data_IF_884691467110
#
_entry.id   IF_884691467110
#
_cell.length_a   1.000
_cell.length_b   1.000
_cell.length_c   1.000
_cell.angle_alpha   90.00
_cell.angle_beta   90.00
_cell.angle_gamma   90.00
#
_symmetry.space_group_name_H-M   'P 1'
#
loop_
_entity.id
_entity.type
_entity.pdbx_description
1 polymer ?
#
# COMPACT_ATOMS: atom_id res chain seq x y z
N UNK A 1 -18.23 16.93 -18.01
CA UNK A 1 -17.08 16.70 -17.19
C UNK A 1 -15.53 15.35 -17.83
N UNK A 2 -14.96 15.73 -18.78
CA UNK A 2 -14.02 14.40 -18.83
C UNK A 2 -13.39 13.46 -17.36
N UNK A 3 -14.53 12.66 -16.85
CA UNK A 3 -13.56 11.83 -15.69
C UNK A 3 -11.84 11.65 -15.42
N UNK A 4 -11.28 11.91 -14.65
CA UNK A 4 -9.73 12.58 -15.11
C UNK A 4 -9.41 11.00 -14.76
N UNK A 5 -8.52 10.29 -15.61
CA UNK A 5 -8.50 8.81 -15.58
C UNK A 5 -7.35 8.24 -14.71
N UNK A 6 -7.50 7.01 -13.75
CA UNK A 6 -6.44 6.99 -12.88
C UNK A 6 -5.06 6.56 -13.65
N UNK A 7 -3.98 6.86 -13.58
CA UNK A 7 -2.79 6.40 -14.18
C UNK A 7 -2.32 5.30 -13.23
N UNK A 8 -2.41 4.11 -13.54
CA UNK A 8 -1.61 3.01 -12.63
C UNK A 8 -0.90 1.74 -13.31
N UNK A 9 0.38 1.49 -12.57
CA UNK A 9 1.29 0.82 -12.93
C UNK A 9 0.78 -0.58 -12.60
N UNK A 10 0.88 -1.70 -12.77
CA UNK A 10 0.71 -2.96 -12.35
C UNK A 10 1.78 -3.52 -12.72
N UNK A 11 2.67 -3.53 -11.46
CA UNK A 11 4.33 -4.24 -11.52
C UNK A 11 3.92 -5.61 -11.53
N UNK A 12 3.82 -6.14 -12.76
CA UNK A 12 3.86 -7.24 -13.14
C UNK A 12 5.00 -8.67 -13.11
N UNK A 13 5.08 -10.21 -12.37
CA UNK A 13 5.57 -10.69 -12.17
C UNK A 13 5.77 -12.25 -12.84
N UNK A 14 6.72 -11.96 -14.13
CA UNK A 14 6.19 -13.00 -14.97
C UNK A 14 6.31 -14.91 -14.89
N UNK A 15 6.82 -14.97 -13.11
CA UNK A 15 7.43 -16.60 -12.83
C UNK A 15 6.00 -16.85 -12.03
N UNK A 16 4.64 -16.01 -12.00
CA UNK A 16 3.53 -16.47 -11.48
C UNK A 16 2.52 -17.29 -12.12
N UNK A 17 3.44 -18.27 -12.67
CA UNK A 17 1.84 -18.68 -14.38
C UNK A 17 1.34 -19.60 -12.74
N UNK A 18 -0.25 -19.65 -13.17
CA UNK A 18 -1.23 -20.57 -12.62
C UNK A 18 -1.34 -20.18 -11.12
N UNK A 19 -1.07 -19.23 -10.22
CA UNK A 19 -1.30 -18.54 -9.07
C UNK A 19 -3.27 -18.43 -8.97
N UNK A 20 -3.29 -18.84 -7.65
CA UNK A 20 -5.03 -17.98 -7.32
C UNK A 20 -4.53 -16.52 -6.73
N UNK A 21 -3.51 -16.80 -6.59
CA UNK A 21 -3.20 -15.11 -6.19
C UNK A 21 -2.83 -14.04 -7.47
N UNK A 22 -2.87 -14.65 -8.75
CA UNK A 22 -2.99 -13.60 -9.78
C UNK A 22 -4.78 -13.42 -10.03
N UNK A 23 -5.49 -13.94 -9.81
CA UNK A 23 -6.84 -13.77 -10.07
C UNK A 23 -7.20 -13.18 -9.20
N UNK A 24 -6.94 -12.69 -8.00
CA UNK A 24 -7.47 -11.83 -7.08
C UNK A 24 -6.78 -10.19 -7.18
N UNK A 25 -5.40 -10.44 -7.88
CA UNK A 25 -4.67 -9.09 -8.04
C UNK A 25 -5.54 -8.68 -9.44
N UNK A 26 -6.03 -9.42 -10.40
CA UNK A 26 -6.67 -8.95 -11.49
C UNK A 26 -8.18 -8.59 -11.03
N UNK A 27 -8.52 -9.04 -10.46
CA UNK A 27 -9.89 -8.83 -9.64
C UNK A 27 -9.84 -7.20 -9.32
N UNK A 28 -8.86 -7.43 -8.47
CA UNK A 28 -8.73 -5.46 -7.74
C UNK A 28 -8.84 -4.84 -9.42
N UNK A 29 -7.52 -4.99 -9.90
CA UNK A 29 -7.10 -4.22 -10.96
C UNK A 29 -7.92 -3.93 -12.07
N UNK A 30 -9.17 -4.74 -12.25
CA UNK A 30 -10.86 -4.91 -13.04
C UNK A 30 -11.36 -3.77 -12.30
N UNK A 31 -11.61 -3.72 -10.94
CA UNK A 31 -12.18 -2.80 -10.17
C UNK A 31 -12.20 -1.94 -9.92
N UNK A 32 -10.80 -1.40 -10.01
CA UNK A 32 -10.04 -0.22 -10.51
C UNK A 32 -10.02 0.66 -11.55
N UNK A 33 -10.38 0.06 -12.89
CA UNK A 33 -10.35 0.38 -14.35
C UNK A 33 -11.91 0.79 -14.10
N UNK A 34 -12.80 -0.12 -13.75
CA UNK A 34 -14.45 -0.05 -13.96
C UNK A 34 -14.93 1.65 -12.75
N UNK A 35 -14.18 1.17 -11.50
CA UNK A 35 -14.97 2.28 -10.72
C UNK A 35 -14.02 3.64 -11.00
N UNK A 36 -12.67 3.71 -10.93
CA UNK A 36 -11.79 4.59 -11.49
C UNK A 36 -11.24 5.47 -12.29
N UNK A 37 -12.10 4.53 -13.56
CA UNK A 37 -11.10 4.74 -15.09
C UNK A 37 -10.15 4.61 -14.94
N UNK A 38 -9.12 3.47 -14.46
CA UNK A 38 -8.00 3.04 -14.51
C UNK A 38 -7.50 2.98 -15.62
N UNK A 39 -6.24 3.77 -15.93
CA UNK A 39 -5.46 3.43 -17.33
C UNK A 39 -4.11 2.36 -16.77
N UNK A 40 -3.91 1.11 -17.37
CA UNK A 40 -3.73 0.10 -16.69
C UNK A 40 -2.21 -0.81 -17.25
N UNK A 41 -1.45 -0.01 -17.10
CA UNK A 41 -0.14 -0.12 -17.65
C UNK A 41 1.05 -1.21 -16.89
N UNK A 42 0.19 -2.84 -17.38
CA UNK A 42 1.31 -3.58 -17.26
C UNK A 42 3.48 -3.72 -17.02
N UNK A 43 3.64 -3.71 -16.17
CA UNK A 43 5.02 -2.91 -16.30
C UNK A 43 5.89 -4.40 -15.75
N UNK A 44 6.86 -4.93 -16.38
CA UNK A 44 7.83 -6.28 -15.61
C UNK A 44 9.31 -5.14 -15.62
N UNK A 45 10.29 -5.44 -14.73
CA UNK A 45 11.55 -5.55 -14.86
C UNK A 45 12.55 -6.30 -14.99
N UNK A 46 12.93 -6.50 -16.02
CA UNK A 46 13.94 -7.82 -16.87
C UNK A 46 15.39 -7.39 -16.52
N UNK A 47 16.09 -8.06 -15.57
CA UNK A 47 17.27 -8.07 -15.18
C UNK A 47 17.96 -9.39 -14.84
N UNK A 48 19.11 -9.52 -14.16
CA UNK A 48 19.85 -10.85 -13.76
C UNK A 48 18.80 -11.13 -12.84
N UNK A 49 18.88 -10.58 -11.76
CA UNK A 49 18.62 -10.25 -10.43
C UNK A 49 16.66 -11.53 -10.36
N UNK A 50 16.47 -10.70 -11.60
CA UNK A 50 15.43 -11.47 -11.48
C UNK A 50 15.07 -12.93 -12.32
N UNK A 51 16.07 -13.31 -12.94
CA UNK A 51 16.43 -14.54 -13.65
C UNK A 51 17.41 -15.37 -12.72
N UNK A 52 17.33 -14.65 -11.70
CA UNK A 52 18.53 -16.10 -10.70
C UNK A 52 19.83 -15.65 -10.84
N UNK A 53 20.08 -14.98 -11.56
CA UNK A 53 21.71 -14.60 -12.08
C UNK A 53 22.67 -13.79 -11.36
N UNK A 54 23.16 -14.11 -10.83
CA UNK A 54 24.76 -13.07 -10.18
C UNK A 54 25.44 -12.49 -10.83
N UNK A 55 25.09 -12.19 -12.01
CA UNK A 55 26.10 -11.23 -13.39
C UNK A 55 25.10 -10.41 -13.67
N UNK A 56 26.13 -9.41 -13.77
CA UNK A 56 25.64 -8.08 -14.53
C UNK A 56 25.85 -8.33 -15.92
N UNK A 57 24.68 -7.96 -16.62
CA UNK A 57 24.23 -8.15 -17.96
C UNK A 57 25.27 -6.89 -18.75
N UNK A 58 26.03 -7.22 -19.67
CA UNK A 58 26.31 -5.50 -20.94
C UNK A 58 24.98 -5.30 -21.24
N UNK A 59 24.58 -3.44 -21.37
CA UNK A 59 23.44 -3.01 -22.00
C UNK A 59 23.23 -3.36 -23.15
N UNK A 60 24.10 -3.79 -24.22
CA UNK A 60 23.65 -4.62 -25.21
C UNK A 60 23.13 -5.63 -25.23
N UNK A 61 23.87 -6.85 -24.27
CA UNK A 61 23.15 -8.19 -24.10
C UNK A 61 21.56 -7.65 -23.59
N UNK A 62 21.66 -7.21 -22.68
CA UNK A 62 20.20 -7.50 -22.01
C UNK A 62 19.21 -7.14 -22.65
N UNK A 63 19.43 -6.13 -23.84
CA UNK A 63 18.80 -5.74 -24.99
C UNK A 63 18.29 -6.37 -25.75
N UNK A 64 19.03 -7.68 -26.33
CA UNK A 64 18.33 -8.12 -27.26
C UNK A 64 17.58 -9.80 -26.52
N UNK A 65 16.83 -9.67 -25.07
CA UNK A 65 16.06 -10.43 -24.38
C UNK A 65 14.46 -9.62 -24.29
N UNK A 66 14.95 -8.49 -24.48
CA UNK A 66 13.54 -7.22 -24.40
C UNK A 66 12.68 -8.17 -25.02
N UNK A 67 12.80 -8.41 -26.19
CA UNK A 67 11.43 -8.65 -27.60
C UNK A 67 11.02 -10.03 -26.88
N UNK A 68 11.76 -10.78 -26.42
CA UNK A 68 11.44 -12.38 -25.50
C UNK A 68 10.35 -12.14 -24.73
N UNK A 69 10.85 -11.29 -23.97
CA UNK A 69 9.93 -11.13 -22.12
C UNK A 69 8.91 -10.05 -22.69
N UNK A 70 9.16 -9.23 -23.29
CA UNK A 70 7.85 -8.95 -24.06
C UNK A 70 6.66 -9.88 -24.89
N UNK A 71 7.04 -10.97 -25.72
CA UNK A 71 6.46 -11.86 -26.06
C UNK A 71 5.85 -12.60 -25.03
N UNK A 72 6.38 -13.02 -23.82
CA UNK A 72 6.28 -14.01 -22.71
C UNK A 72 5.33 -12.95 -21.97
N UNK A 73 5.97 -11.79 -21.62
CA UNK A 73 4.45 -10.93 -20.69
C UNK A 73 3.30 -10.97 -21.46
N UNK A 74 3.12 -10.41 -22.98
CA UNK A 74 2.23 -10.26 -23.73
C UNK A 74 1.27 -11.98 -23.58
N UNK A 75 2.00 -12.88 -23.98
CA UNK A 75 1.35 -14.38 -23.23
C UNK A 75 0.43 -14.18 -22.12
N UNK A 76 1.59 -14.00 -21.36
CA UNK A 76 1.27 -14.46 -19.83
C UNK A 76 -0.53 -13.22 -20.06
N UNK A 77 -0.74 -12.13 -20.24
CA UNK A 77 -1.60 -11.41 -20.22
C UNK A 77 -2.89 -11.30 -21.27
N UNK A 78 -2.61 -12.48 -21.99
CA UNK A 78 -3.72 -13.18 -22.92
C UNK A 78 -5.04 -12.94 -23.03
N UNK A 79 -5.20 -13.56 -21.50
CA UNK A 79 -6.66 -13.99 -21.55
C UNK A 79 -7.42 -12.81 -20.37
N UNK A 80 -6.35 -11.72 -20.01
CA UNK A 80 -6.92 -10.86 -18.78
C UNK A 80 -7.54 -9.47 -19.57
N UNK A 81 -8.79 -10.21 -18.97
CA UNK A 81 -9.12 -8.77 -19.46
C UNK A 81 -9.74 -7.44 -18.51
N UNK A 82 -9.53 -6.63 -18.41
CA UNK A 82 -9.41 -5.69 -17.42
C UNK A 82 -9.71 -4.34 -18.50
N UNK A 83 -10.87 -3.48 -18.26
CA UNK A 83 -10.86 -2.36 -19.45
C UNK A 83 -9.72 -1.49 -19.18
N UNK A 84 -9.58 -0.53 -19.88
CA UNK A 84 -8.06 0.48 -19.91
C UNK A 84 -7.08 -0.58 -19.56
N UNK A 85 -6.65 -1.90 -20.05
CA UNK A 85 -5.13 -2.27 -20.18
C UNK A 85 -4.81 -1.55 -21.37
N UNK A 86 -3.64 -0.91 -21.36
CA UNK A 86 -2.44 -0.70 -21.57
C UNK A 86 -1.33 -1.51 -22.19
N UNK A 87 -1.08 -1.29 -23.25
CA UNK A 87 0.29 -2.37 -23.99
C UNK A 87 1.82 -2.07 -22.88
N UNK A 88 1.85 -3.81 -22.47
CA UNK A 88 2.80 -4.38 -21.94
C UNK A 88 4.02 -3.69 -22.03
N UNK A 89 4.89 -3.31 -20.98
CA UNK A 89 6.26 -2.67 -20.95
C UNK A 89 7.37 -3.39 -20.44
N UNK A 90 8.69 -3.39 -21.18
CA UNK A 90 9.73 -4.07 -20.20
C UNK A 90 10.39 -2.84 -19.93
N UNK A 91 10.89 -2.88 -18.75
CA UNK A 91 12.39 -1.94 -17.76
C UNK A 91 13.48 -3.05 -18.10
N UNK A 92 14.49 -2.34 -18.83
CA UNK A 92 15.80 -2.90 -18.55
C UNK A 92 16.67 -2.73 -17.40
N UNK A 93 17.57 -3.32 -16.64
CA UNK A 93 18.12 -3.24 -15.42
C UNK A 93 19.11 -4.33 -15.98
N UNK A 94 20.66 -4.36 -16.30
CA UNK A 94 21.61 -4.76 -16.78
C UNK A 94 22.44 -5.38 -15.03
N UNK A 95 22.20 -4.54 -13.87
CA UNK A 95 22.92 -5.04 -12.45
C UNK A 95 21.86 -5.57 -11.58
N UNK A 96 22.57 -6.89 -11.43
CA UNK A 96 22.15 -8.12 -10.69
C UNK A 96 22.01 -7.66 -9.05
N UNK A 97 20.07 -6.99 -9.19
CA UNK A 97 20.16 -6.07 -7.82
C UNK A 97 18.91 -5.75 -7.54
N UNK A 98 18.21 -6.10 -6.69
CA UNK A 98 16.98 -5.86 -5.96
C UNK A 98 16.41 -4.22 -6.03
N UNK A 99 17.62 -3.40 -5.59
CA UNK A 99 17.49 -1.80 -5.33
C UNK A 99 17.22 -1.80 -7.22
N UNK A 100 18.30 -2.00 -7.69
CA UNK A 100 18.26 -1.26 -9.12
C UNK A 100 16.92 -1.72 -9.80
N UNK A 101 16.37 -2.66 -9.49
CA UNK A 101 15.33 -3.05 -10.39
C UNK A 101 14.07 -2.31 -9.91
N UNK A 102 13.59 -2.03 -8.56
CA UNK A 102 12.74 -1.14 -7.81
C UNK A 102 13.26 -0.35 -8.32
N UNK A 103 14.30 0.50 -8.28
CA UNK A 103 14.54 1.66 -8.40
C UNK A 103 14.08 1.99 -10.10
N UNK A 104 14.31 1.17 -10.68
CA UNK A 104 13.82 1.71 -12.06
C UNK A 104 12.55 1.66 -12.37
N UNK A 105 11.53 0.93 -11.67
CA UNK A 105 9.88 0.86 -11.61
C UNK A 105 9.70 2.36 -11.23
N UNK A 106 10.02 2.63 -10.06
CA UNK A 106 10.00 4.19 -9.37
C UNK A 106 10.46 5.58 -10.38
N UNK A 107 11.36 5.26 -10.78
CA UNK A 107 11.89 6.02 -11.77
C UNK A 107 10.85 6.21 -13.29
N UNK A 108 10.45 4.77 -13.18
CA UNK A 108 9.35 5.07 -14.51
C UNK A 108 7.86 5.39 -14.13
N UNK A 109 7.46 5.02 -12.85
CA UNK A 109 6.46 5.38 -12.59
C UNK A 109 5.92 6.99 -12.49
N UNK A 110 7.20 7.70 -11.81
CA UNK A 110 7.65 9.00 -12.04
C UNK A 110 7.62 9.83 -13.70
N UNK A 111 8.47 9.26 -14.65
CA UNK A 111 7.93 9.53 -15.88
C UNK A 111 7.17 9.46 -16.13
N UNK A 112 5.96 8.45 -16.28
CA UNK A 112 4.67 7.97 -16.92
C UNK A 112 3.60 9.12 -16.17
N UNK A 113 3.77 9.57 -15.18
CA UNK A 113 3.29 10.56 -13.96
C UNK A 113 1.77 9.43 -13.53
N UNK A 114 2.45 8.21 -13.14
CA UNK A 114 1.24 7.28 -12.21
C UNK A 114 1.40 8.20 -11.19
N UNK A 115 -0.05 7.64 -10.92
CA UNK A 115 -0.31 7.81 -9.51
C UNK A 115 -0.65 6.78 -8.42
N UNK A 116 -0.42 5.46 -9.13
CA UNK A 116 -0.78 4.28 -8.48
C UNK A 116 0.36 3.40 -9.26
N UNK A 117 0.87 2.42 -8.33
CA UNK A 117 1.53 1.19 -8.42
C UNK A 117 0.61 0.19 -7.51
N UNK A 118 0.55 -0.97 -8.37
CA UNK A 118 -0.09 -2.29 -7.85
C UNK A 118 0.42 -3.54 -8.25
N UNK A 119 0.90 -4.23 -7.05
CA UNK A 119 1.54 -5.54 -7.08
C UNK A 119 0.77 -6.13 -6.18
N UNK A 120 1.56 -7.35 -6.59
CA UNK A 120 0.97 -8.91 -5.46
C UNK A 120 2.05 -9.12 -4.87
N UNK A 121 2.39 -9.42 -3.49
CA UNK A 121 2.85 -10.15 -2.31
C UNK A 121 3.84 -11.62 -2.56
N UNK A 122 4.98 -11.41 -3.79
CA UNK A 122 5.07 -12.70 -4.47
C UNK A 122 6.28 -13.08 -3.56
N UNK A 123 6.75 -14.32 -2.99
CA UNK A 123 7.93 -15.17 -2.42
C UNK A 123 8.28 -15.76 -3.68
N UNK A 124 9.09 -15.38 -4.43
CA UNK A 124 9.49 -16.91 -5.50
C UNK A 124 9.89 -18.27 -5.14
N UNK A 125 10.09 -18.56 -4.08
CA UNK A 125 10.73 -19.57 -3.32
C UNK A 125 9.67 -20.19 -2.15
N UNK A 126 8.47 -20.31 -2.37
CA UNK A 126 7.61 -21.79 -1.63
C UNK A 126 7.58 -21.32 -0.21
N UNK A 127 8.54 -20.64 0.33
CA UNK A 127 8.93 -20.77 1.57
C UNK A 127 7.85 -19.25 2.17
N UNK A 128 6.55 -20.29 3.43
CA UNK A 128 6.21 -19.59 4.06
C UNK A 128 4.92 -18.76 3.86
N UNK A 129 3.94 -18.82 4.18
CA UNK A 129 2.87 -17.60 3.65
C UNK A 129 3.14 -16.99 4.15
N UNK A 130 3.75 -16.24 4.79
CA UNK A 130 4.07 -14.94 5.83
C UNK A 130 5.35 -13.78 5.25
N UNK A 131 5.42 -13.77 3.99
CA UNK A 131 6.88 -12.94 3.29
C UNK A 131 6.11 -12.18 2.28
N UNK A 132 5.78 -10.81 2.99
CA UNK A 132 6.17 -9.95 1.68
C UNK A 132 7.16 -10.17 0.99
N UNK A 133 7.26 -10.15 -0.09
CA UNK A 133 8.47 -10.69 -1.35
C UNK A 133 9.37 -9.13 -1.16
N UNK A 134 10.61 -9.00 -1.04
CA UNK A 134 11.58 -8.02 -1.09
C UNK A 134 11.36 -7.05 -2.13
N UNK A 135 11.01 -7.64 -3.12
CA UNK A 135 10.48 -6.42 -4.26
C UNK A 135 9.12 -5.33 -4.18
N UNK A 136 8.20 -5.86 -3.31
CA UNK A 136 7.14 -5.52 -2.74
C UNK A 136 7.58 -4.37 -1.83
N UNK A 137 8.39 -5.14 -0.72
CA UNK A 137 8.81 -4.39 0.18
C UNK A 137 9.75 -3.13 -0.08
N UNK A 138 11.09 -3.28 -1.09
CA UNK A 138 11.44 -2.51 -1.50
C UNK A 138 10.59 -1.52 -2.35
N UNK A 139 9.51 -2.03 -2.54
CA UNK A 139 8.89 -0.96 -3.50
C UNK A 139 8.10 -0.06 -2.77
N UNK A 140 7.14 -0.74 -1.64
CA UNK A 140 6.65 0.30 -0.43
C UNK A 140 7.51 0.90 -0.06
N UNK A 141 9.21 0.62 0.48
CA UNK A 141 10.02 1.54 0.65
C UNK A 141 10.46 2.71 -0.15
N UNK A 142 10.76 2.90 -0.86
CA UNK A 142 11.13 4.30 -1.78
C UNK A 142 10.58 4.43 -2.79
N UNK A 143 9.42 4.00 -3.13
CA UNK A 143 7.84 4.72 -3.58
C UNK A 143 7.73 6.11 -3.43
N UNK A 144 7.51 6.76 -4.28
CA UNK A 144 6.99 8.24 -3.93
C UNK A 144 5.18 8.20 -4.71
N UNK A 145 5.19 7.44 -4.88
CA UNK A 145 3.81 7.26 -5.80
C UNK A 145 3.06 6.12 -4.61
N UNK A 146 1.55 6.41 -4.83
CA UNK A 146 1.00 5.73 -3.65
C UNK A 146 1.21 4.18 -4.40
N UNK A 147 1.34 3.28 -3.35
CA UNK A 147 1.30 1.38 -3.63
C UNK A 147 0.40 0.94 -3.04
N UNK A 148 -0.38 0.31 -3.92
CA UNK A 148 -1.55 -0.63 -3.26
C UNK A 148 -0.91 -2.27 -3.56
N UNK A 149 -1.01 -3.11 -2.38
CA UNK A 149 -0.16 -3.99 -2.21
C UNK A 149 -1.33 -5.01 -1.96
N UNK A 150 -1.59 -6.05 -2.91
CA UNK A 150 -2.91 -7.27 -2.95
C UNK A 150 -2.01 -8.76 -2.25
N UNK A 151 -2.69 -8.43 -1.18
CA UNK A 151 -1.70 -10.29 -0.52
C UNK A 151 -2.35 -11.25 -0.72
N UNK A 152 -2.07 -12.70 -0.38
CA UNK A 152 -2.71 -13.92 -1.20
C UNK A 152 -3.34 -14.48 -0.19
N UNK A 153 -3.84 -13.84 0.76
CA UNK A 153 -4.91 -13.79 1.64
C UNK A 153 -6.35 -13.04 1.28
N UNK A 154 -5.98 -11.79 0.20
CA UNK A 154 -6.90 -10.76 0.08
C UNK A 154 -7.71 -11.74 -0.86
N UNK A 155 -9.12 -11.28 0.00
CA UNK A 155 -10.72 -12.03 -1.08
C UNK A 155 -11.35 -11.34 -0.99
N UNK A 156 -11.50 -10.24 -0.70
CA UNK A 156 -12.36 -8.68 -1.36
C UNK A 156 -12.51 -8.66 -2.90
N UNK A 157 -13.54 -8.38 -2.90
CA UNK A 157 -13.99 -8.35 -4.51
C UNK A 157 -14.33 -6.57 -4.46
N UNK A 158 -15.06 -6.13 -3.48
CA UNK A 158 -15.58 -4.92 -3.94
C UNK A 158 -14.79 -4.13 -2.63
N UNK A 159 -14.56 -3.03 -3.12
CA UNK A 159 -13.91 -2.12 -1.71
C UNK A 159 -14.87 -0.84 -1.04
N UNK A 160 -16.44 -1.55 -0.91
CA UNK A 160 -17.77 -1.41 -0.32
C UNK A 160 -17.67 -0.71 0.99
N UNK A 161 -16.20 -1.34 1.99
CA UNK A 161 -15.55 -1.00 3.39
C UNK A 161 -14.31 -0.37 3.35
N UNK A 162 -13.62 0.38 3.64
CA UNK A 162 -12.64 1.02 3.81
C UNK A 162 -11.94 1.49 5.34
N UNK A 163 -11.31 0.41 5.54
CA UNK A 163 -10.59 0.75 7.01
C UNK A 163 -9.48 2.20 6.50
N UNK A 164 -9.38 3.03 7.31
CA UNK A 164 -8.44 4.11 7.26
C UNK A 164 -7.55 3.93 8.58
N UNK A 165 -6.60 3.85 8.53
CA UNK A 165 -5.71 3.58 9.51
C UNK A 165 -5.00 4.65 9.90
N UNK A 166 -5.41 5.54 11.01
CA UNK A 166 -4.55 6.92 11.14
C UNK A 166 -3.81 6.90 12.46
N UNK A 167 -2.80 7.63 12.27
CA UNK A 167 -1.95 8.02 13.21
C UNK A 167 -2.22 9.38 13.94
N UNK A 168 -3.33 10.58 12.90
CA UNK A 168 -2.87 11.64 13.02
C UNK A 168 -2.48 12.58 12.60
N UNK A 169 -1.15 11.82 12.12
CA UNK A 169 0.37 13.17 11.75
C UNK A 169 -0.22 13.82 10.79
N UNK A 170 0.63 15.20 10.64
CA UNK A 170 0.48 16.46 9.81
C UNK A 170 -0.16 15.82 8.34
N UNK A 171 0.07 14.91 7.33
CA UNK A 171 -0.20 14.43 6.19
C UNK A 171 -1.73 14.00 6.53
N UNK A 172 -1.57 13.44 7.54
CA UNK A 172 -3.13 12.28 7.73
C UNK A 172 -4.62 13.03 6.89
N UNK A 173 -4.55 14.41 7.18
CA UNK A 173 -5.87 15.08 6.26
C UNK A 173 -6.03 15.16 5.27
N UNK A 174 -4.67 15.26 4.50
CA UNK A 174 -4.73 15.36 2.54
C UNK A 174 -4.68 13.71 2.35
N UNK A 175 -4.20 12.73 3.39
CA UNK A 175 -4.51 11.10 2.67
C UNK A 175 -5.67 11.06 2.82
N UNK A 176 -6.39 11.83 4.00
CA UNK A 176 -8.02 11.38 4.80
C UNK A 176 -8.86 12.03 3.25
N UNK A 177 -8.87 13.23 2.83
CA UNK A 177 -9.38 13.26 1.35
C UNK A 177 -9.19 12.69 0.13
N UNK A 178 -8.07 11.94 -0.13
CA UNK A 178 -8.06 11.17 -1.03
C UNK A 178 -9.09 9.65 -0.76
N UNK A 179 -9.05 9.36 0.78
CA UNK A 179 -9.77 8.01 0.98
C UNK A 179 -11.48 8.43 0.78
N UNK A 180 -11.23 9.62 0.90
CA UNK A 180 -12.80 10.04 0.83
C UNK A 180 -13.37 10.63 -0.68
N UNK A 181 -12.54 10.81 -1.49
CA UNK A 181 -12.83 11.24 -2.80
C UNK A 181 -12.97 9.31 -2.98
N UNK A 182 -12.25 8.43 -2.98
CA UNK A 182 -12.49 7.49 -3.40
C UNK A 182 -13.72 6.11 -3.12
N UNK A 183 -13.97 7.12 -1.80
CA UNK A 183 -15.24 6.45 -0.93
C UNK A 183 -16.33 6.96 -1.76
N UNK A 184 -16.72 8.16 -2.08
CA UNK A 184 -17.77 8.48 -2.82
C UNK A 184 -17.58 7.67 -4.44
N UNK A 185 -16.46 7.52 -4.87
CA UNK A 185 -16.41 7.03 -6.51
C UNK A 185 -16.80 5.36 -6.50
N UNK A 186 -16.84 4.78 -5.43
CA UNK A 186 -17.24 3.38 -4.68
C UNK A 186 -18.27 3.01 -4.13
N UNK A 187 -18.76 4.45 -3.91
CA UNK A 187 -19.99 4.45 -2.70
C UNK A 187 -19.62 3.53 -1.58
N UNK A 188 -18.67 3.97 -0.92
CA UNK A 188 -17.79 3.01 0.08
C UNK A 188 -17.96 3.84 1.61
N UNK A 189 -18.53 2.93 2.57
CA UNK A 189 -18.34 3.43 3.54
C UNK A 189 -16.60 3.67 4.52
N UNK A 190 -16.17 4.47 5.35
CA UNK A 190 -15.13 4.64 6.10
C UNK A 190 -15.49 4.37 7.37
N UNK A 191 -14.07 3.52 7.82
CA UNK A 191 -14.23 3.44 9.33
C UNK A 191 -12.62 3.87 9.42
N UNK A 192 -12.58 5.48 10.07
CA UNK A 192 -11.48 6.39 10.36
C UNK A 192 -11.30 5.80 11.71
N UNK A 193 -10.22 4.67 11.72
CA UNK A 193 -9.59 3.79 12.71
C UNK A 193 -8.07 4.64 13.37
N UNK A 194 -8.35 4.26 14.63
CA UNK A 194 -6.87 4.80 15.40
C UNK A 194 -6.33 3.53 16.34
N UNK A 195 -5.52 2.78 16.19
CA UNK A 195 -4.99 2.53 17.46
C UNK A 195 -4.23 2.86 18.69
N UNK A 196 -5.26 2.73 19.75
CA UNK A 196 -4.55 3.14 20.87
C UNK A 196 -3.35 2.45 21.56
N UNK A 197 -2.45 3.14 22.14
CA UNK A 197 -1.28 2.24 22.55
C UNK A 197 -1.28 2.46 23.87
N UNK A 198 -1.34 1.54 24.65
CA UNK A 198 -1.46 1.65 26.13
C UNK A 198 0.12 1.56 26.36
N UNK A 199 0.81 2.84 27.28
CA UNK A 199 1.71 3.06 27.85
C UNK A 199 1.93 1.95 28.70
N UNK A 200 3.76 1.30 28.51
CA UNK A 200 4.13 -0.25 29.37
C UNK A 200 3.78 1.01 30.68
N UNK A 201 3.51 0.22 31.95
CA UNK A 201 3.68 1.08 33.51
C UNK A 201 4.76 1.33 33.73
N UNK A 202 6.21 0.75 33.31
CA UNK A 202 7.23 1.15 33.81
C UNK A 202 7.66 2.61 32.87
N UNK A 203 7.25 3.22 32.28
CA UNK A 203 7.46 3.99 31.60
C UNK A 203 6.40 5.41 32.16
N UNK A 204 5.19 4.72 32.38
CA UNK A 204 4.63 5.61 33.27
C UNK A 204 5.11 6.03 34.62
N UNK A 205 5.45 5.21 34.93
CA UNK A 205 6.65 5.42 36.53
C UNK A 205 7.37 6.58 36.62
N UNK A 206 8.28 5.93 35.19
CA UNK A 206 9.18 7.08 35.00
C UNK A 206 9.50 8.12 34.87
N UNK A 207 8.30 8.75 34.02
CA UNK A 207 8.25 10.03 33.63
C UNK A 207 8.95 10.62 32.52
N UNK A 208 8.60 10.64 31.26
CA UNK A 208 9.04 11.03 30.51
C UNK A 208 10.45 11.94 30.40
N UNK A 209 11.72 11.63 30.75
CA UNK A 209 12.97 13.01 30.67
C UNK A 209 12.67 13.00 28.96
N UNK A 210 12.45 13.84 28.40
CA UNK A 210 12.66 14.96 27.30
C UNK A 210 13.98 15.09 27.47
N UNK A 211 14.71 15.73 26.12
CA UNK A 211 15.69 16.25 25.98
C UNK A 211 15.76 17.71 26.48
N UNK A 212 16.02 18.20 27.43
CA UNK A 212 15.44 19.77 27.45
C UNK A 212 15.71 19.65 29.01
N UNK A 213 14.79 18.84 29.48
CA UNK A 213 15.35 18.86 31.37
C UNK A 213 13.98 19.08 32.08
N UNK A 214 13.07 18.91 31.43
CA UNK A 214 11.46 18.88 31.78
C UNK A 214 10.61 17.71 32.06
N UNK A 215 10.41 17.52 33.33
CA UNK A 215 9.46 16.45 33.29
C UNK A 215 8.26 16.70 32.52
N UNK A 216 7.98 15.62 31.92
CA UNK A 216 6.25 15.23 31.71
C UNK A 216 5.41 14.27 31.80
N UNK A 217 4.35 14.95 32.22
CA UNK A 217 2.82 13.95 33.03
C UNK A 217 2.59 13.34 31.93
N UNK A 218 3.51 12.36 31.42
CA UNK A 218 2.94 11.08 30.30
C UNK A 218 1.53 10.75 30.21
N UNK A 219 0.85 10.59 31.66
CA UNK A 219 -0.55 10.18 31.33
C UNK A 219 -0.92 11.38 30.92
N UNK A 220 -1.08 12.61 31.53
CA UNK A 220 -1.32 13.74 31.42
C UNK A 220 -1.76 14.22 29.75
N UNK A 221 -0.48 14.16 29.19
CA UNK A 221 0.07 14.57 27.34
C UNK A 221 -0.34 13.27 26.86
N UNK A 222 -0.36 11.97 26.83
CA UNK A 222 -1.64 10.89 26.27
C UNK A 222 -2.87 11.46 26.24
N UNK A 223 -3.72 11.69 27.67
CA UNK A 223 -5.01 11.82 27.13
C UNK A 223 -5.41 13.31 26.57
N UNK A 224 -4.22 14.01 26.54
CA UNK A 224 -4.48 15.11 25.63
C UNK A 224 -4.46 15.19 24.32
N UNK A 225 -3.05 14.10 23.93
CA UNK A 225 -3.11 14.17 22.85
C UNK A 225 -3.88 12.85 22.30
N UNK A 226 -5.14 12.07 22.50
CA UNK A 226 -6.09 11.38 22.29
C UNK A 226 -7.06 11.97 22.96
N UNK A 227 -7.64 13.29 23.01
CA UNK A 227 -8.70 14.19 23.22
C UNK A 227 -8.84 14.98 21.51
N UNK A 228 -7.31 15.45 21.37
CA UNK A 228 -7.11 16.40 19.86
C UNK A 228 -7.13 14.55 18.75
N UNK A 229 -7.40 13.99 18.97
CA UNK A 229 -6.93 12.88 17.88
C UNK A 229 -8.93 12.58 17.63
N UNK A 230 -9.18 12.32 18.87
CA UNK A 230 -11.03 12.24 18.92
C UNK A 230 -11.62 13.74 18.05
N UNK A 231 -11.05 14.85 18.44
CA UNK A 231 -11.62 15.87 17.99
C UNK A 231 -11.88 15.59 16.26
N UNK A 232 -10.20 15.91 16.05
CA UNK A 232 -9.57 15.37 14.87
C UNK A 232 -10.82 14.14 13.93
N UNK A 233 -10.86 13.40 14.59
CA UNK A 233 -11.46 12.01 13.37
C UNK A 233 -13.05 12.67 13.70
N UNK A 234 -13.87 12.86 14.62
CA UNK A 234 -15.19 13.69 14.52
C UNK A 234 -15.65 14.67 13.49
N UNK A 235 -14.43 15.33 13.65
CA UNK A 235 -14.34 16.32 12.31
C UNK A 235 -13.86 15.57 10.87
N UNK A 236 -13.71 14.40 10.63
CA UNK A 236 -13.28 14.46 9.21
C UNK A 236 -14.56 13.29 9.15
N UNK A 237 -15.52 12.89 10.27
CA UNK A 237 -16.84 12.05 10.32
C UNK A 237 -17.93 12.81 9.59
N UNK A 238 -17.76 14.02 10.76
CA UNK A 238 -18.71 14.84 9.76
C UNK A 238 -18.98 15.70 8.51
N UNK A 239 -17.63 15.66 8.34
CA UNK A 239 -16.93 15.81 6.34
C UNK A 239 -17.34 15.24 5.83
N UNK A 240 -17.66 13.60 6.11
CA UNK A 240 -17.52 12.69 5.28
C UNK A 240 -19.45 12.67 4.95
N UNK A 241 -20.02 12.53 6.51
CA UNK A 241 -21.66 13.11 5.85
C UNK A 241 -21.85 13.84 5.31
N UNK A 242 -21.59 15.19 5.49
CA UNK A 242 -21.80 16.33 4.52
C UNK A 242 -21.23 16.22 2.99
N UNK A 243 -20.58 15.14 2.59
CA UNK A 243 -19.89 14.90 1.27
C UNK A 243 -20.79 13.26 0.82
N UNK A 244 -21.68 13.05 1.45
CA UNK A 244 -22.36 11.49 1.47
C UNK A 244 -21.79 10.14 1.39
N UNK A 245 -20.65 10.64 2.31
CA UNK A 245 -20.19 9.03 2.68
C UNK A 245 -20.43 8.74 4.23
N UNK A 246 -20.97 7.61 4.61
CA UNK A 246 -20.99 7.15 5.69
C UNK A 246 -19.63 6.58 6.05
N UNK A 247 -19.73 7.51 7.58
CA UNK A 247 -18.30 7.48 8.32
C UNK A 247 -18.47 6.92 10.00
N UNK A 248 -17.51 6.18 10.55
CA UNK A 248 -17.65 6.22 11.50
C UNK A 248 -16.30 5.76 12.54
N UNK A 249 -16.10 6.26 13.45
CA UNK A 249 -14.97 6.84 14.29
C UNK A 249 -14.96 5.51 15.37
N UNK A 250 -13.49 4.57 15.60
CA UNK A 250 -13.54 3.89 16.11
C UNK A 250 -11.77 3.86 16.64
N UNK A 251 -11.55 4.26 18.13
CA UNK A 251 -10.32 4.17 18.97
C UNK A 251 -10.36 3.29 19.64
N UNK A 252 -9.21 2.02 19.55
CA UNK A 252 -9.02 0.82 19.54
C UNK A 252 -8.22 0.38 20.27
N UNK A 253 -8.29 0.01 21.39
CA UNK A 253 -7.04 -0.32 22.25
C UNK A 253 -6.07 -1.15 21.77
N UNK A 254 -5.17 -1.01 21.54
CA UNK A 254 -4.11 -2.03 21.35
C UNK A 254 -3.52 -3.25 22.33
N UNK A 255 -3.73 -4.34 22.44
CA UNK A 255 -3.39 -5.32 23.25
C UNK A 255 -1.98 -5.46 23.31
N UNK A 256 -0.87 -5.04 22.49
CA UNK A 256 0.62 -5.03 22.23
C UNK A 256 1.24 -4.80 20.59
N UNK A 257 -0.33 -4.68 19.92
CA UNK A 257 0.67 -4.37 18.42
C UNK A 257 -0.46 -4.07 17.43
N UNK A 258 -0.15 -2.81 16.96
CA UNK A 258 -1.07 -1.46 16.34
C UNK A 258 -1.41 -2.26 14.75
N UNK A 259 -0.39 -3.41 14.91
CA UNK A 259 -0.56 -3.92 13.15
C UNK A 259 -1.47 -5.22 13.46
N UNK A 260 -1.31 -5.39 14.51
CA UNK A 260 -2.16 -6.66 14.33
C UNK A 260 -3.46 -6.40 14.91
N UNK A 261 -3.98 -5.05 15.53
CA UNK A 261 -5.22 -4.72 15.80
C UNK A 261 -5.22 -3.83 14.71
N UNK A 262 -5.15 -3.32 13.64
CA UNK A 262 -5.55 -2.69 12.53
C UNK A 262 -5.97 -4.45 11.26
N UNK A 263 -4.95 -5.33 11.43
CA UNK A 263 -5.39 -6.74 10.79
C UNK A 263 -6.73 -7.18 11.23
N UNK A 264 -6.98 -7.31 12.58
CA UNK A 264 -8.21 -7.91 13.15
C UNK A 264 -9.21 -7.14 13.26
N UNK A 265 -8.88 -6.03 13.23
CA UNK A 265 -10.32 -5.06 13.27
C UNK A 265 -11.01 -5.27 11.84
N UNK A 266 -9.96 -4.75 10.65
CA UNK A 266 -10.28 -4.64 9.25
C UNK A 266 -11.14 -6.42 9.36
N UNK A 267 -10.57 -7.47 9.33
CA UNK A 267 -10.99 -8.86 9.23
C UNK A 267 -12.05 -8.89 9.86
N UNK A 268 -12.28 -8.93 11.11
CA UNK A 268 -14.07 -8.52 11.66
C UNK A 268 -14.60 -7.74 11.23
N UNK A 269 -14.35 -6.70 11.11
CA UNK A 269 -15.29 -5.97 10.07
C UNK A 269 -15.41 -6.26 8.64
N UNK A 270 -14.84 -7.15 7.92
CA UNK A 270 -15.15 -7.41 6.66
C UNK A 270 -14.79 -5.84 5.44
N UNK A 271 -13.33 -5.84 5.82
CA UNK A 271 -12.90 -4.34 5.20
C UNK A 271 -12.86 -5.22 4.04
N UNK A 272 -12.95 -4.18 2.66
CA UNK A 272 -12.13 -4.28 0.99
C UNK A 272 -11.45 -3.88 1.38
N UNK A 273 -10.80 -2.62 1.90
CA UNK A 273 -9.79 -2.35 1.78
C UNK A 273 -8.99 -1.54 3.36
N UNK A 274 -7.83 -1.51 3.58
CA UNK A 274 -7.10 -0.90 4.33
C UNK A 274 -6.46 0.03 3.50
N UNK A 275 -6.95 1.57 3.83
CA UNK A 275 -5.48 2.74 3.30
C UNK A 275 -5.02 3.25 4.98
N UNK A 276 -4.19 3.53 4.75
CA UNK A 276 -2.87 4.31 5.57
C UNK A 276 -2.09 4.87 5.35
N UNK A 277 -1.56 5.25 5.82
CA UNK A 277 -0.33 6.58 5.35
C UNK A 277 1.45 5.46 5.87
N UNK A 278 2.19 5.90 4.59
CA UNK A 278 3.42 5.42 5.19
C UNK A 278 4.22 5.79 6.31
N UNK A 279 4.19 6.67 6.96
CA UNK A 279 5.05 7.40 7.52
C UNK A 279 4.66 7.50 9.32
N UNK A 280 5.30 6.98 9.92
CA UNK A 280 5.81 6.55 11.46
C UNK A 280 6.57 7.38 12.00
N UNK A 281 6.78 8.45 12.68
CA UNK A 281 7.85 9.05 13.39
C UNK A 281 8.75 10.45 12.60
N UNK A 282 9.50 10.56 13.59
CA UNK A 282 10.37 11.96 13.50
C UNK A 282 11.57 11.68 12.36
N UNK A 283 11.76 10.53 11.80
CA UNK A 283 12.68 9.82 10.55
C UNK A 283 11.80 9.26 9.34
N UNK A 284 10.92 9.59 9.18
CA UNK A 284 9.71 9.10 8.64
C UNK A 284 10.14 9.30 7.37
N UNK A 285 10.46 10.36 6.53
CA UNK A 285 11.37 11.18 5.03
C UNK A 285 11.95 9.88 4.45
N UNK A 286 12.49 8.72 4.94
CA UNK A 286 12.74 7.75 4.17
C UNK A 286 12.72 6.15 4.40
N UNK A 287 12.03 5.79 5.70
CA UNK A 287 11.63 4.45 6.00
C UNK A 287 10.09 4.09 6.05
N UNK A 288 9.79 3.52 5.26
CA UNK A 288 8.24 2.96 6.15
C UNK A 288 8.51 2.20 6.76
N UNK A 289 7.33 2.55 7.85
CA UNK A 289 7.23 2.31 9.18
C UNK A 289 6.82 0.47 9.61
N UNK A 290 7.50 0.23 10.49
CA UNK A 290 7.44 -1.77 10.92
C UNK A 290 5.71 -1.86 10.81
N UNK A 291 5.08 -0.84 11.65
CA UNK A 291 3.33 -1.27 11.42
C UNK A 291 2.57 -1.19 9.76
N UNK A 292 3.15 -0.53 8.92
CA UNK A 292 2.48 -0.53 7.27
C UNK A 292 3.20 -1.80 7.11
N UNK A 293 4.38 -2.35 6.76
CA UNK A 293 5.17 -3.65 6.49
C UNK A 293 4.37 -4.97 7.24
N UNK A 294 3.69 -4.74 8.46
CA UNK A 294 3.02 -5.91 8.80
C UNK A 294 2.03 -6.28 8.68
N UNK A 295 1.21 -4.92 8.47
CA UNK A 295 -0.40 -4.73 7.99
C UNK A 295 -0.38 -5.36 6.60
N UNK A 296 0.46 -5.00 5.84
CA UNK A 296 0.47 -5.56 4.44
C UNK A 296 1.15 -6.66 4.08
N UNK A 297 1.87 -7.65 4.84
CA UNK A 297 2.17 -8.68 5.21
C UNK A 297 0.99 -9.55 5.91
N UNK A 298 0.13 -9.29 6.47
CA UNK A 298 -0.83 -9.65 7.44
C UNK A 298 -2.25 -9.42 6.49
N UNK A 299 -2.57 -8.84 6.15
CA UNK A 299 -3.78 -8.31 5.82
C UNK A 299 -4.33 -9.35 5.34
N UNK A 300 -6.15 -9.35 5.08
CA UNK A 300 -7.15 -10.49 4.83
C UNK A 300 -7.84 -9.40 3.55
N UNK A 301 -7.22 -7.97 3.19
CA UNK A 301 -7.63 -7.52 2.08
C UNK A 301 -6.65 -6.29 1.54
N UNK A 302 -6.64 -5.92 0.39
CA UNK A 302 -5.59 -5.33 -0.54
C UNK A 302 -5.72 -3.86 0.86
N UNK A 303 -4.08 -3.63 0.23
CA UNK A 303 -3.19 -2.63 1.57
C UNK A 303 -3.32 -1.67 0.59
N UNK A 304 -3.82 -0.55 0.86
CA UNK A 304 -3.99 0.96 -0.68
C UNK A 304 -2.65 2.03 0.79
N UNK A 305 -0.88 1.98 0.62
CA UNK A 305 -0.08 3.27 1.31
C UNK A 305 -0.28 3.91 0.87
N UNK A 306 -0.71 5.33 0.82
CA UNK A 306 -0.41 6.52 0.56
C UNK A 306 1.43 6.79 1.19
N UNK A 307 2.00 7.90 -0.04
CA UNK A 307 2.53 8.49 0.66
C UNK A 307 2.35 9.88 0.46
N UNK A 308 2.67 10.69 1.77
CA UNK A 308 2.64 12.08 1.64
C UNK A 308 3.75 12.78 0.95
#
# INVERSE_FOLDING_TARGET
MRQRKLKTIWAVDLFEDADPKRSQLITVLRYLAEKQNAEIEPVYVLSPEGLDLAVEFSPPWIKQYKPAALKSLRLALKDVQIPGLLDARILLQAKPSLSFMVKSLIRYAKLANAELIVMGTHSRKGISRLFLGSFAESTLLYARVPVMVVGPHSESKEFKKILFATDFGDKSNAIFQKVLALAQDWDAQVTIFHSVAHPIEPVIQAGGFLLGGGWIDLPEYMTQVEAMNRKQAERWATLAEKQGVAAKVVFFPSGGSVSQSIVDYAQNNEAGLIAMTAESGPLASTLIGSISRQVVRNAHCPVWVFRA
#
